data_IF_648306476671
#
_entry.id   IF_648306476671
#
_cell.length_a   1.000
_cell.length_b   1.000
_cell.length_c   1.000
_cell.angle_alpha   90.00
_cell.angle_beta   90.00
_cell.angle_gamma   90.00
#
_symmetry.space_group_name_H-M   'P 1'
#
loop_
_entity.id
_entity.type
_entity.pdbx_description
1 polymer ?
#
# COMPACT_ATOMS: atom_id res chain seq x y z
N UNK A 1 27.28 11.06 -46.17
CA UNK A 1 26.60 10.49 -45.42
C UNK A 1 27.78 9.73 -44.20
N UNK A 2 27.17 10.39 -43.09
CA UNK A 2 27.32 10.29 -41.88
C UNK A 2 26.77 8.31 -41.24
N UNK A 3 27.55 7.50 -40.64
CA UNK A 3 26.83 6.39 -40.47
C UNK A 3 26.10 6.41 -38.80
N UNK A 4 24.70 6.16 -39.18
CA UNK A 4 23.71 5.95 -38.29
C UNK A 4 23.83 4.68 -36.98
N UNK A 5 24.90 4.12 -37.38
CA UNK A 5 25.07 2.61 -36.94
C UNK A 5 26.07 2.66 -35.66
N UNK A 6 25.71 3.62 -35.22
CA UNK A 6 26.87 3.45 -33.31
C UNK A 6 25.91 3.80 -32.46
N UNK A 7 24.55 3.74 -32.28
CA UNK A 7 23.72 4.41 -30.93
C UNK A 7 23.62 3.49 -30.74
N UNK A 8 22.92 2.36 -30.33
CA UNK A 8 22.66 1.23 -29.88
C UNK A 8 23.63 0.70 -28.71
N UNK A 9 24.58 1.31 -27.91
CA UNK A 9 25.43 0.64 -26.82
C UNK A 9 24.88 1.55 -26.28
N UNK A 10 24.18 0.92 -24.56
CA UNK A 10 23.77 0.26 -23.33
C UNK A 10 23.83 2.62 -22.88
N UNK A 11 22.60 2.59 -22.75
CA UNK A 11 22.58 3.71 -21.93
C UNK A 11 22.37 3.12 -20.30
N UNK A 12 23.43 2.53 -20.18
CA UNK A 12 23.90 2.44 -18.07
C UNK A 12 24.66 3.54 -17.68
N UNK A 13 23.97 4.89 -17.86
CA UNK A 13 24.03 5.82 -17.38
C UNK A 13 24.19 6.15 -15.47
N UNK A 14 24.50 6.62 -14.97
CA UNK A 14 24.72 6.63 -13.39
C UNK A 14 23.45 7.28 -13.08
N UNK A 15 22.39 7.42 -13.54
CA UNK A 15 21.13 7.22 -13.51
C UNK A 15 20.22 6.02 -13.60
N UNK A 16 20.85 5.13 -14.08
CA UNK A 16 20.20 3.91 -13.88
C UNK A 16 20.72 3.10 -13.08
N UNK A 17 22.24 2.98 -12.52
CA UNK A 17 22.41 2.34 -11.58
C UNK A 17 21.82 2.67 -9.97
N UNK A 18 21.76 4.46 -9.83
CA UNK A 18 21.23 4.77 -8.53
C UNK A 18 19.63 4.23 -8.78
N UNK A 19 18.69 4.25 -10.12
CA UNK A 19 17.83 3.77 -9.63
C UNK A 19 17.72 2.42 -9.40
N UNK A 20 18.33 1.72 -9.92
CA UNK A 20 18.66 0.09 -9.50
C UNK A 20 18.69 0.12 -8.14
N UNK A 21 19.48 0.65 -7.81
CA UNK A 21 19.63 0.47 -6.20
C UNK A 21 18.73 1.13 -5.61
N UNK A 22 17.85 2.22 -5.53
CA UNK A 22 16.88 2.68 -4.65
C UNK A 22 15.90 1.61 -5.23
N UNK A 23 15.41 1.33 -6.24
CA UNK A 23 14.13 0.42 -6.57
C UNK A 23 14.37 -1.06 -5.67
N UNK A 24 15.50 -1.71 -5.90
CA UNK A 24 15.79 -2.68 -4.69
C UNK A 24 15.74 -2.41 -3.93
N UNK A 25 15.75 -1.46 -3.54
CA UNK A 25 15.36 -1.57 -1.58
C UNK A 25 14.27 -0.87 -1.02
N UNK A 26 12.97 -0.29 -2.28
CA UNK A 26 11.87 -0.03 -1.79
C UNK A 26 10.88 -0.94 -2.95
N UNK A 27 11.63 -1.90 -3.79
CA UNK A 27 10.45 -3.05 -4.12
C UNK A 27 10.49 -3.79 -3.20
N UNK A 28 10.46 -4.65 -2.37
CA UNK A 28 10.09 -5.40 -0.94
C UNK A 28 9.28 -4.74 -0.14
N UNK A 29 9.18 -3.38 0.06
CA UNK A 29 8.12 -2.73 0.49
C UNK A 29 7.12 -2.31 -0.40
N UNK A 30 7.34 -1.58 -1.90
CA UNK A 30 5.61 -1.94 -2.41
C UNK A 30 5.32 -3.92 -2.63
N UNK A 31 6.30 -4.72 -3.01
CA UNK A 31 5.78 -6.09 -2.80
C UNK A 31 4.69 -6.44 -1.78
N UNK A 32 5.16 -6.55 -0.48
CA UNK A 32 4.43 -6.49 0.62
C UNK A 32 3.11 -5.73 0.61
N UNK A 33 3.03 -4.25 0.58
CA UNK A 33 1.85 -3.76 0.59
C UNK A 33 0.92 -4.18 -1.17
N UNK A 34 1.18 -4.73 -2.40
CA UNK A 34 0.36 -5.49 -3.02
C UNK A 34 -0.15 -6.90 -2.97
N UNK A 35 1.06 -7.38 -2.45
CA UNK A 35 0.57 -9.15 -1.61
C UNK A 35 -0.65 -8.95 -0.75
N UNK A 36 -0.47 -8.08 0.19
CA UNK A 36 -1.14 -8.29 1.51
C UNK A 36 -2.72 -7.65 0.81
N UNK A 37 -2.96 -6.84 -0.26
CA UNK A 37 -4.16 -6.88 -0.88
C UNK A 37 -4.60 -7.76 -1.64
N UNK A 38 -3.90 -8.89 -2.19
CA UNK A 38 -3.97 -9.69 -2.91
C UNK A 38 -4.52 -10.50 -2.26
N UNK A 39 -3.79 -11.46 -1.12
CA UNK A 39 -3.53 -12.78 -0.52
C UNK A 39 -4.76 -13.07 0.55
N UNK A 40 -5.15 -11.35 0.82
CA UNK A 40 -6.69 -11.27 2.07
C UNK A 40 -7.98 -11.53 1.11
N UNK A 41 -7.63 -10.94 -0.06
CA UNK A 41 -8.91 -11.16 -0.95
C UNK A 41 -9.62 -12.61 -1.40
N UNK A 42 -8.83 -13.48 -1.44
CA UNK A 42 -8.78 -14.53 -1.58
C UNK A 42 -9.21 -15.51 -0.37
N UNK A 43 -8.50 -15.07 0.89
CA UNK A 43 -9.22 -15.23 2.11
C UNK A 43 -10.38 -14.96 2.83
N UNK A 44 -11.03 -13.95 2.26
CA UNK A 44 -12.83 -13.49 2.51
C UNK A 44 -13.86 -14.59 2.85
N UNK A 45 -13.27 -15.51 2.39
CA UNK A 45 -14.55 -16.50 2.38
C UNK A 45 -14.22 -17.70 3.85
N UNK A 46 -13.25 -18.06 3.55
CA UNK A 46 -13.01 -18.31 5.12
C UNK A 46 -12.67 -17.67 6.27
N UNK A 47 -12.45 -16.32 5.83
CA UNK A 47 -12.44 -15.51 7.26
C UNK A 47 -14.11 -14.75 7.51
N UNK A 48 -15.02 -15.06 7.09
CA UNK A 48 -16.60 -14.59 6.62
C UNK A 48 -17.25 -16.06 7.56
N UNK A 49 -16.48 -17.34 7.32
CA UNK A 49 -17.08 -18.77 7.58
C UNK A 49 -16.44 -18.70 9.16
N UNK A 50 -15.60 -18.63 9.29
CA UNK A 50 -14.79 -18.23 10.74
C UNK A 50 -15.64 -17.21 11.55
N UNK A 51 -15.80 -16.41 11.14
CA UNK A 51 -16.61 -15.65 12.26
C UNK A 51 -18.19 -15.25 11.81
N UNK A 52 -18.57 -15.88 11.19
CA UNK A 52 -20.40 -16.20 10.91
C UNK A 52 -20.48 -14.59 10.49
N UNK A 53 -19.99 -13.77 9.63
CA UNK A 53 -20.21 -12.51 9.25
C UNK A 53 -19.69 -12.44 7.70
N UNK A 54 -20.38 -13.15 7.18
CA UNK A 54 -20.59 -13.25 5.68
C UNK A 54 -21.54 -11.35 4.98
N UNK A 55 -22.17 -11.30 6.11
CA UNK A 55 -22.55 -9.71 5.56
C UNK A 55 -21.71 -8.59 5.69
N UNK A 56 -21.01 -8.78 6.97
CA UNK A 56 -20.29 -7.49 6.76
C UNK A 56 -18.38 -7.66 6.53
N UNK A 57 -18.35 -9.22 5.57
CA UNK A 57 -16.79 -9.39 5.15
C UNK A 57 -15.85 -8.37 4.72
N UNK A 58 -16.59 -7.83 3.71
CA UNK A 58 -16.11 -6.26 2.64
C UNK A 58 -15.33 -5.46 4.00
N UNK A 59 -15.74 -5.35 4.83
CA UNK A 59 -15.01 -4.43 5.80
C UNK A 59 -13.31 -4.75 6.16
N UNK A 60 -13.37 -6.09 6.15
CA UNK A 60 -11.84 -6.55 6.43
C UNK A 60 -10.92 -6.14 5.35
N UNK A 61 -11.81 -5.43 3.91
CA UNK A 61 -10.89 -5.32 3.04
C UNK A 61 -11.02 -3.46 2.54
N UNK A 62 -12.28 -2.74 3.23
CA UNK A 62 -12.74 -1.71 2.91
C UNK A 62 -11.84 -0.54 4.04
N UNK A 63 -11.33 -1.41 5.21
CA UNK A 63 -10.98 -0.47 6.49
C UNK A 63 -9.49 -0.58 6.17
N UNK A 64 -9.04 -1.24 5.62
CA UNK A 64 -7.48 -1.46 5.03
C UNK A 64 -7.18 0.07 3.95
N UNK A 65 -8.32 -0.51 3.06
CA UNK A 65 -8.10 0.71 1.86
C UNK A 65 -8.56 2.30 2.12
N UNK A 66 -9.67 2.44 2.79
CA UNK A 66 -10.03 3.76 4.01
C UNK A 66 -8.76 4.11 4.30
N UNK A 67 -8.49 3.36 5.27
CA UNK A 67 -6.94 3.87 5.65
C UNK A 67 -6.07 4.29 4.83
N UNK A 68 -5.35 3.16 4.41
CA UNK A 68 -4.34 3.77 3.25
C UNK A 68 -4.65 4.57 2.58
N UNK A 69 -5.77 4.85 1.84
CA UNK A 69 -5.89 6.14 1.41
C UNK A 69 -6.09 7.12 2.31
N UNK A 70 -6.61 7.44 3.17
CA UNK A 70 -6.34 9.02 4.06
C UNK A 70 -4.71 9.04 4.77
N UNK A 71 -3.84 7.66 4.63
CA UNK A 71 -2.84 7.52 4.88
C UNK A 71 -1.64 7.87 4.01
N UNK A 72 -2.28 8.26 2.86
CA UNK A 72 -1.34 8.51 1.75
C UNK A 72 -0.91 9.68 1.65
N UNK A 73 -1.60 11.04 1.35
CA UNK A 73 -1.42 12.40 1.38
C UNK A 73 -0.52 13.05 2.59
N UNK A 74 -1.00 12.26 4.11
CA UNK A 74 -0.30 12.31 5.38
C UNK A 74 1.39 11.88 5.47
N UNK A 75 1.62 10.72 4.53
CA UNK A 75 2.92 10.28 4.05
C UNK A 75 3.93 10.99 3.44
N UNK A 76 3.19 11.56 2.17
CA UNK A 76 3.83 12.39 1.79
C UNK A 76 4.79 13.31 2.31
N UNK A 77 3.37 14.02 3.04
CA UNK A 77 3.85 15.31 4.25
C UNK A 77 5.03 15.30 4.88
N UNK A 78 4.69 13.81 5.53
CA UNK A 78 5.44 13.56 6.63
C UNK A 78 7.00 12.94 5.74
N UNK A 79 6.76 11.96 5.19
CA UNK A 79 8.30 11.80 4.37
C UNK A 79 8.84 13.46 3.84
N UNK A 80 8.73 14.57 3.81
CA UNK A 80 9.47 15.88 3.01
C UNK A 80 9.59 16.52 4.35
N UNK A 81 9.07 16.17 5.61
CA UNK A 81 9.86 16.66 7.08
C UNK A 81 10.69 16.11 8.04
N UNK A 82 10.00 14.43 7.38
CA UNK A 82 11.14 13.81 8.69
C UNK A 82 12.22 12.79 7.72
N UNK A 83 12.11 13.34 6.52
CA UNK A 83 13.04 12.19 5.28
C UNK A 83 12.28 10.71 5.27
N UNK A 84 12.24 11.11 3.56
CA UNK A 84 11.36 9.80 3.04
C UNK A 84 11.42 8.09 4.01
N UNK A 85 12.81 8.31 3.73
CA UNK A 85 13.60 6.86 4.39
C UNK A 85 12.95 7.05 5.46
N UNK A 86 13.27 7.79 6.76
CA UNK A 86 12.82 7.98 8.06
C UNK A 86 11.17 6.93 7.94
N UNK A 87 10.40 8.35 7.51
CA UNK A 87 9.05 7.98 7.08
C UNK A 87 8.37 6.48 6.52
N UNK A 88 8.94 6.18 5.70
CA UNK A 88 8.74 4.53 5.37
C UNK A 88 9.23 3.54 6.42
N UNK A 89 10.62 3.62 6.81
CA UNK A 89 10.68 2.44 7.67
C UNK A 89 9.34 2.78 9.64
N UNK A 90 8.47 3.88 9.48
CA UNK A 90 7.59 3.91 10.32
C UNK A 90 6.55 3.26 9.66
N UNK A 91 6.43 3.47 8.48
CA UNK A 91 5.13 2.93 7.72
C UNK A 91 5.04 1.26 7.93
N UNK A 92 6.92 0.82 7.73
CA UNK A 92 6.80 -0.38 7.57
C UNK A 92 6.87 -1.36 9.01
N UNK A 93 7.20 -0.76 9.89
CA UNK A 93 6.59 -0.79 11.46
C UNK A 93 5.74 -0.40 12.19
N UNK A 94 4.36 0.44 11.56
CA UNK A 94 3.11 -0.08 11.27
C UNK A 94 2.20 -0.69 10.85
N UNK A 95 2.43 -1.25 9.85
CA UNK A 95 2.34 -2.16 8.55
C UNK A 95 2.57 -3.41 9.29
N UNK A 96 3.65 -3.76 9.57
CA UNK A 96 3.98 -5.25 10.58
C UNK A 96 3.06 -5.57 11.66
N UNK A 97 3.21 -4.40 12.22
CA UNK A 97 2.40 -4.38 13.95
C UNK A 97 1.18 -4.26 13.43
N UNK A 98 0.21 -3.56 12.63
CA UNK A 98 -0.79 -4.24 12.00
C UNK A 98 -1.24 -5.52 11.76
N UNK A 99 -0.41 -6.22 10.65
CA UNK A 99 -0.41 -7.70 10.27
C UNK A 99 -0.41 -8.53 11.76
N UNK A 100 0.68 -8.41 12.75
CA UNK A 100 0.55 -8.50 13.78
C UNK A 100 -1.09 -9.12 14.58
N UNK A 101 -1.30 -7.67 14.76
CA UNK A 101 -2.81 -7.38 15.24
C UNK A 101 -3.93 -8.21 14.66
N UNK A 102 -3.92 -8.28 12.97
CA UNK A 102 -4.50 -8.59 12.47
C UNK A 102 -4.63 -10.34 12.72
N UNK A 103 -2.58 -11.25 13.08
CA UNK A 103 -2.77 -12.52 13.01
C UNK A 103 -3.71 -13.15 14.21
N UNK A 104 -3.55 -12.10 15.17
CA UNK A 104 -4.00 -12.63 16.60
C UNK A 104 -5.33 -11.83 17.12
N UNK A 105 -6.18 -11.49 15.90
CA UNK A 105 -7.56 -10.89 16.33
C UNK A 105 -8.18 -11.63 17.01
N UNK A 106 -8.90 -12.17 17.55
CA UNK A 106 -10.19 -12.95 18.71
C UNK A 106 -11.34 -12.98 17.80
N UNK A 107 -11.95 -11.48 17.16
CA UNK A 107 -13.13 -11.62 16.68
C UNK A 107 -13.25 -11.02 15.85
N UNK A 108 -14.17 -10.68 14.86
CA UNK A 108 -13.94 -9.84 13.60
C UNK A 108 -14.13 -8.34 13.55
N UNK A 109 -14.53 -7.94 14.82
CA UNK A 109 -14.38 -6.46 15.24
C UNK A 109 -12.56 -5.92 15.04
N UNK A 110 -12.33 -6.69 16.13
CA UNK A 110 -10.80 -6.69 16.32
C UNK A 110 -10.17 -6.61 14.99
N UNK A 111 -10.38 -8.06 14.04
CA UNK A 111 -9.79 -8.05 12.82
C UNK A 111 -9.66 -6.16 12.04
N UNK A 112 -11.24 -6.09 11.70
CA UNK A 112 -11.49 -4.90 11.26
C UNK A 112 -10.72 -3.76 11.77
N UNK A 113 -10.55 -3.70 13.17
CA UNK A 113 -9.87 -2.72 13.48
C UNK A 113 -8.16 -2.58 13.55
N UNK A 114 -7.48 -4.12 13.53
CA UNK A 114 -6.66 -3.85 12.93
C UNK A 114 -6.31 -4.29 11.62
N UNK A 115 -7.05 -4.06 10.24
CA UNK A 115 -7.09 -3.97 9.03
C UNK A 115 -6.57 -2.58 8.76
N UNK A 116 -7.32 -1.67 9.34
CA UNK A 116 -7.18 -0.30 9.74
C UNK A 116 -5.96 0.46 10.29
N UNK A 117 -5.30 -0.32 10.79
CA UNK A 117 -3.97 0.15 11.52
C UNK A 117 -3.33 -0.25 10.98
N UNK A 118 -3.21 -1.79 9.75
CA UNK A 118 -2.10 -2.40 9.57
C UNK A 118 -2.24 -1.07 7.95
N UNK A 119 -3.73 -0.99 7.56
CA UNK A 119 -3.87 0.10 5.99
C UNK A 119 -3.13 1.53 6.22
N UNK A 120 -3.11 2.07 7.60
CA UNK A 120 -2.15 3.14 8.02
C UNK A 120 -0.87 3.20 7.54
N UNK A 121 -0.29 2.01 7.75
CA UNK A 121 0.91 1.41 7.45
C UNK A 121 1.37 1.69 6.24
N UNK A 122 0.23 0.73 4.94
CA UNK A 122 0.37 0.53 3.81
C UNK A 122 0.25 1.49 3.05
N UNK A 123 -0.64 2.71 3.41
CA UNK A 123 -0.64 3.59 2.31
C UNK A 123 0.48 4.48 2.08
N UNK A 124 1.26 4.30 3.33
CA UNK A 124 2.78 5.18 3.60
C UNK A 124 3.74 4.24 2.51
N UNK A 125 3.86 2.57 2.31
CA UNK A 125 4.72 1.96 2.13
C UNK A 125 4.22 2.39 0.13
N UNK A 126 3.81 2.55 -0.39
CA UNK A 126 3.51 2.96 -1.66
C UNK A 126 3.60 4.36 -2.22
N UNK A 127 3.27 5.16 -1.14
CA UNK A 127 3.60 6.20 -1.21
C UNK A 127 4.66 6.96 -0.99
N UNK A 128 5.46 6.20 -0.15
CA UNK A 128 6.88 6.86 -0.13
C UNK A 128 7.81 6.21 -0.86
N UNK A 129 7.20 4.77 -1.26
CA UNK A 129 8.39 3.87 -2.71
C UNK A 129 8.30 4.98 -3.66
N UNK A 130 7.27 4.97 -4.33
CA UNK A 130 6.78 6.23 -5.43
C UNK A 130 7.85 7.62 -5.64
N UNK A 131 7.94 8.22 -4.12
CA UNK A 131 8.38 9.25 -3.89
C UNK A 131 9.94 9.18 -3.88
N UNK A 132 9.92 8.33 -3.21
CA UNK A 132 12.02 7.75 -2.92
C UNK A 132 12.77 7.40 -5.00
N UNK A 133 11.63 6.69 -5.40
CA UNK A 133 11.95 6.51 -6.88
C UNK A 133 11.88 8.09 -7.50
N UNK A 134 11.12 8.90 -7.73
CA UNK A 134 10.47 9.93 -8.10
C UNK A 134 11.78 10.96 -7.97
N UNK A 135 12.61 11.11 -6.85
CA UNK A 135 13.60 11.57 -6.51
C UNK A 135 14.75 11.06 -7.41
N UNK A 136 14.69 10.07 -7.40
CA UNK A 136 15.97 9.64 -8.39
C UNK A 136 16.23 9.48 -9.71
N UNK A 137 14.72 9.91 -10.26
CA UNK A 137 14.67 9.88 -11.92
C UNK A 137 14.41 10.81 -12.37
N UNK A 138 15.07 10.92 -13.50
CA UNK A 138 14.45 12.29 -14.34
C UNK A 138 13.07 12.26 -15.01
N UNK A 139 12.21 13.59 -15.06
CA UNK A 139 11.19 12.95 -15.55
C UNK A 139 10.90 12.47 -17.01
N UNK A 140 11.78 12.98 -17.42
CA UNK A 140 11.84 11.99 -19.11
C UNK A 140 11.87 10.33 -18.90
N UNK A 141 12.66 10.08 -17.83
CA UNK A 141 12.71 8.91 -17.88
C UNK A 141 11.80 8.11 -16.27
N UNK A 142 10.96 8.55 -15.83
CA UNK A 142 9.93 7.83 -15.12
C UNK A 142 8.71 6.94 -16.11
N UNK A 143 8.52 7.10 -17.51
CA UNK A 143 7.86 6.17 -18.66
C UNK A 143 8.42 5.12 -18.26
N UNK A 144 10.04 5.08 -18.75
CA UNK A 144 10.70 3.61 -18.68
C UNK A 144 10.74 3.12 -17.21
N UNK A 145 10.82 3.44 -16.34
CA UNK A 145 10.92 2.75 -15.07
C UNK A 145 9.44 2.23 -14.78
N UNK A 146 8.33 2.54 -15.22
CA UNK A 146 7.07 2.52 -14.38
C UNK A 146 6.89 1.15 -14.91
N UNK A 147 6.93 0.51 -15.95
CA UNK A 147 7.42 -0.80 -16.24
C UNK A 147 7.34 -1.62 -15.10
N UNK A 148 8.66 -1.44 -13.82
CA UNK A 148 9.23 -2.07 -12.89
C UNK A 148 7.96 -2.12 -11.62
N UNK A 149 7.56 -1.05 -11.79
CA UNK A 149 6.05 -1.11 -10.99
C UNK A 149 5.49 -2.14 -10.83
N UNK A 150 4.54 -1.64 -12.75
CA UNK A 150 3.68 -2.58 -12.67
C UNK A 150 4.28 -4.42 -12.89
N UNK A 151 5.42 -4.75 -12.90
CA UNK A 151 5.73 -5.43 -12.69
C UNK A 151 5.83 -6.46 -11.39
N UNK A 152 5.98 -5.94 -10.52
CA UNK A 152 5.67 -5.86 -9.04
C UNK A 152 4.18 -6.48 -8.71
N UNK A 153 3.45 -5.20 -9.08
CA UNK A 153 1.91 -5.69 -9.03
C UNK A 153 1.66 -6.69 -10.03
N UNK A 154 1.77 -7.56 -10.83
CA UNK A 154 1.79 -8.29 -11.68
C UNK A 154 2.33 -9.69 -10.78
N UNK A 155 3.32 -9.66 -10.12
CA UNK A 155 3.81 -10.51 -9.48
C UNK A 155 2.95 -10.78 -7.95
N UNK A 156 2.69 -9.75 -7.83
CA UNK A 156 1.76 -9.66 -6.25
C UNK A 156 0.46 -10.47 -6.56
N UNK A 157 -0.40 -10.06 -7.68
CA UNK A 157 -1.49 -10.33 -8.18
C UNK A 157 -1.47 -11.71 -8.44
N UNK A 158 -0.54 -12.66 -9.40
CA UNK A 158 -0.13 -14.14 -9.07
C UNK A 158 0.02 -14.58 -8.01
N UNK A 159 0.99 -14.23 -7.59
CA UNK A 159 1.66 -14.98 -6.09
C UNK A 159 0.23 -14.82 -4.83
N UNK A 160 -0.30 -14.06 -4.59
CA UNK A 160 -1.26 -13.42 -3.61
C UNK A 160 -2.23 -14.53 -3.73
N UNK A 161 -2.65 -15.12 -4.90
CA UNK A 161 -4.17 -15.33 -4.63
C UNK A 161 -3.80 -16.74 -4.32
N UNK A 162 -2.35 -17.64 -4.99
CA UNK A 162 -1.82 -18.70 -4.77
C UNK A 162 -2.05 -19.00 -3.14
N UNK A 163 -1.11 -18.18 -2.83
CA UNK A 163 -0.63 -18.53 -1.60
C UNK A 163 -1.79 -18.14 -0.33
N UNK A 164 -2.69 -16.97 -0.79
CA UNK A 164 -4.04 -17.19 0.37
C UNK A 164 -4.81 -18.37 0.07
N UNK A 165 -4.94 -18.78 -1.17
CA UNK A 165 -5.88 -19.36 -0.73
C UNK A 165 -5.47 -21.10 -0.22
N UNK A 166 -4.06 -21.44 -0.72
CA UNK A 166 -3.53 -22.33 -0.02
C UNK A 166 -3.69 -22.25 1.49
N UNK A 167 -2.87 -21.22 2.10
CA UNK A 167 -2.46 -21.04 3.53
C UNK A 167 -3.74 -21.11 3.88
N UNK A 168 -5.08 -20.55 3.37
CA UNK A 168 -6.62 -20.11 4.50
C UNK A 168 -6.96 -21.44 4.05
N UNK A 169 -7.14 -22.17 3.20
CA UNK A 169 -7.51 -23.75 3.18
C UNK A 169 -6.88 -24.91 3.61
N UNK A 170 -5.83 -24.60 3.69
CA UNK A 170 -5.14 -25.89 4.14
C UNK A 170 -4.39 -25.92 5.26
N UNK A 171 -3.82 -24.57 5.76
CA UNK A 171 -3.44 -24.56 7.42
C UNK A 171 -3.72 -23.49 7.80
N UNK A 172 -4.17 -22.22 8.45
CA UNK A 172 -4.92 -21.25 8.98
C UNK A 172 -5.35 -20.32 8.32
N UNK A 173 -6.12 -19.25 7.87
CA UNK A 173 -6.56 -17.84 7.57
C UNK A 173 -5.43 -16.98 8.02
N UNK A 174 -5.19 -17.05 9.23
CA UNK A 174 -4.09 -16.22 10.15
C UNK A 174 -2.93 -16.13 9.39
N UNK A 175 -2.09 -17.05 8.99
CA UNK A 175 -1.16 -17.34 8.33
C UNK A 175 -0.83 -15.86 6.75
N UNK A 176 -1.97 -15.76 6.61
CA UNK A 176 -1.53 -14.74 5.67
C UNK A 176 -1.18 -13.46 6.33
N UNK A 177 -1.30 -13.13 7.81
CA UNK A 177 -0.96 -11.98 8.15
C UNK A 177 0.52 -12.28 8.79
N UNK A 178 1.01 -13.60 9.32
CA UNK A 178 1.52 -14.18 9.52
C UNK A 178 3.20 -13.76 8.62
N UNK A 179 3.06 -14.40 7.04
CA UNK A 179 3.96 -14.56 5.98
C UNK A 179 4.33 -12.94 5.75
N UNK A 180 3.38 -11.73 6.14
CA UNK A 180 3.93 -10.25 6.17
C UNK A 180 4.97 -10.11 7.21
N UNK A 181 5.34 -10.67 7.89
CA UNK A 181 6.30 -10.38 9.42
C UNK A 181 8.18 -10.55 8.85
N UNK A 182 7.99 -12.00 7.89
CA UNK A 182 9.26 -12.01 7.53
C UNK A 182 9.18 -11.38 6.57
N UNK A 183 8.19 -10.65 5.29
CA UNK A 183 8.36 -9.75 4.87
C UNK A 183 8.98 -8.54 4.72
N UNK A 184 7.88 -8.26 5.84
CA UNK A 184 8.14 -7.04 6.08
C UNK A 184 9.68 -6.91 6.81
N UNK A 185 10.32 -7.90 7.59
CA UNK A 185 11.51 -7.43 8.02
C UNK A 185 12.58 -7.47 7.26
N UNK A 186 12.47 -8.26 5.70
CA UNK A 186 13.04 -7.89 4.40
C UNK A 186 12.95 -6.83 4.00
N UNK A 187 12.06 -6.04 3.89
CA UNK A 187 11.57 -4.99 3.59
C UNK A 187 12.65 -3.82 4.45
N UNK A 188 12.24 -3.92 5.88
CA UNK A 188 12.96 -3.27 6.75
C UNK A 188 14.88 -3.14 5.83
N UNK A 189 15.09 -4.42 6.10
CA UNK A 189 16.76 -4.60 5.86
C UNK A 189 16.43 -3.85 4.68
N UNK A 190 16.05 -3.77 3.40
CA UNK A 190 16.30 -3.34 2.31
C UNK A 190 16.36 -1.78 2.43
N UNK A 191 15.42 -1.20 3.09
CA UNK A 191 14.82 0.36 3.16
C UNK A 191 15.98 0.98 4.14
N UNK A 192 16.77 0.23 5.04
CA UNK A 192 17.99 0.60 5.76
C UNK A 192 18.92 0.79 5.20
N UNK A 193 19.45 0.64 3.90
CA UNK A 193 20.17 0.66 2.91
C UNK A 193 20.08 1.99 2.23
N UNK A 194 19.05 2.19 2.10
CA UNK A 194 18.51 3.76 1.39
C UNK A 194 19.44 4.60 2.47
N UNK A 195 20.17 5.86 1.58
CA UNK A 195 20.85 6.82 2.47
C UNK A 195 19.61 7.87 2.76
N UNK A 196 19.83 7.88 3.80
CA UNK A 196 19.03 9.01 4.76
C UNK A 196 19.46 10.56 4.21
N UNK A 197 18.47 11.12 3.79
CA UNK A 197 18.05 12.47 3.53
C UNK A 197 17.45 13.15 4.37
N UNK A 198 18.38 14.08 4.69
CA UNK A 198 17.41 14.79 6.26
C UNK A 198 16.19 15.32 5.46
N UNK A 199 14.80 15.88 5.86
CA UNK A 199 13.62 16.36 5.95
C UNK A 199 14.27 17.72 6.03
N UNK A 200 12.98 18.02 4.73
CA UNK A 200 13.45 20.11 5.14
C UNK A 200 13.08 20.76 6.18
N UNK A 201 12.84 19.92 6.84
CA UNK A 201 11.93 20.12 8.45
C UNK A 201 10.20 20.89 8.11
N UNK A 202 10.09 21.85 9.37
CA UNK A 202 8.83 22.34 9.48
C UNK A 202 7.70 21.51 8.65
N UNK A 203 6.87 20.39 9.86
CA UNK A 203 5.59 19.79 8.99
C UNK A 203 4.25 20.39 9.35
N UNK A 204 3.94 21.04 7.87
CA UNK A 204 3.23 22.08 7.72
C UNK A 204 2.08 21.30 6.85
N UNK A 205 1.03 20.21 7.54
CA UNK A 205 -0.10 19.69 7.20
C UNK A 205 -1.05 21.08 6.80
N UNK A 206 -1.81 20.88 5.35
CA UNK A 206 -3.04 21.69 5.33
C UNK A 206 -4.24 20.99 5.58
N UNK A 207 -4.06 20.62 6.93
CA UNK A 207 -5.27 20.06 7.55
C UNK A 207 -6.49 20.39 7.41
N UNK A 208 -6.63 21.38 6.52
CA UNK A 208 -8.33 22.14 5.95
C UNK A 208 -8.37 20.97 4.58
N UNK A 209 -7.27 21.39 4.06
CA UNK A 209 -6.95 20.54 2.25
C UNK A 209 -7.06 19.07 2.92
N UNK A 210 -6.20 18.61 3.45
CA UNK A 210 -6.35 17.16 3.96
C UNK A 210 -7.39 16.47 4.54
N UNK A 211 -8.40 17.46 5.60
CA UNK A 211 -9.41 16.76 6.02
C UNK A 211 -10.74 17.27 4.40
N UNK A 212 -10.63 17.38 4.08
CA UNK A 212 -11.71 18.04 2.68
C UNK A 212 -11.54 16.67 1.93
N UNK A 213 -10.02 16.31 1.08
CA UNK A 213 -9.60 15.06 0.64
C UNK A 213 -10.30 13.88 1.23
N UNK A 214 -9.80 13.91 2.62
CA UNK A 214 -10.01 12.30 3.24
C UNK A 214 -11.75 12.55 3.84
N UNK A 215 -12.65 13.44 3.69
CA UNK A 215 -14.03 13.08 4.25
C UNK A 215 -14.30 12.85 3.13
N UNK A 216 -14.63 13.86 1.61
CA UNK A 216 -14.71 13.25 0.20
C UNK A 216 -14.27 11.83 -0.30
N UNK A 217 -13.21 11.32 -0.16
CA UNK A 217 -12.49 9.81 -0.39
C UNK A 217 -13.23 9.05 0.61
N UNK A 218 -13.47 9.71 1.71
CA UNK A 218 -14.68 8.88 2.99
C UNK A 218 -15.97 8.34 2.45
N UNK A 219 -16.48 9.42 2.09
CA UNK A 219 -17.97 9.71 1.34
C UNK A 219 -17.89 8.63 0.51
N UNK A 220 -16.83 8.88 -0.75
CA UNK A 220 -17.39 7.80 -2.10
C UNK A 220 -17.09 6.22 -2.12
N UNK A 221 -16.09 6.30 -0.80
CA UNK A 221 -15.50 5.21 -0.20
C UNK A 221 -16.69 4.16 0.33
N UNK A 222 -17.21 4.63 0.88
CA UNK A 222 -18.52 4.36 1.96
C UNK A 222 -19.95 4.37 1.15
N UNK A 223 -20.08 5.64 -0.02
CA UNK A 223 -21.22 5.43 -1.11
C UNK A 223 -21.18 4.01 -1.52
N UNK A 224 -20.16 3.59 -2.42
CA UNK A 224 -19.69 2.53 -2.83
C UNK A 224 -19.72 1.09 -2.79
N UNK A 225 -19.18 0.83 -1.22
CA UNK A 225 -19.45 0.24 -0.09
C UNK A 225 -20.67 -0.04 0.56
N UNK A 226 -21.63 0.86 0.48
CA UNK A 226 -22.65 0.70 1.37
C UNK A 226 -24.27 1.12 0.38
N UNK A 227 -23.86 1.23 -1.20
CA UNK A 227 -25.00 1.42 -1.88
C UNK A 227 -25.35 -0.07 -2.53
N UNK A 228 -24.88 -0.97 -2.50
CA UNK A 228 -25.58 -2.49 -3.07
C UNK A 228 -26.53 -2.72 -1.57
N UNK A 229 -26.37 -2.46 -0.69
CA UNK A 229 -27.28 -2.92 0.53
C UNK A 229 -28.07 -1.58 1.34
N UNK A 230 -27.97 -0.90 0.81
CA UNK A 230 -28.65 0.48 1.13
C UNK A 230 -29.77 1.08 -0.25
N UNK A 231 -29.28 0.53 -1.48
CA UNK A 231 -30.16 0.99 -2.69
C UNK A 231 -28.62 2.50 -3.09
N UNK A 232 -28.58 1.79 -4.52
CA UNK A 232 -27.98 3.13 -5.21
C UNK A 232 -28.58 4.75 -5.18
N UNK A 233 -29.94 4.76 -5.29
CA UNK A 233 -31.11 6.04 -5.10
C UNK A 233 -31.51 6.02 -3.70
N UNK A 234 -30.78 5.59 -2.79
CA UNK A 234 -31.08 6.07 -1.39
C UNK A 234 -30.71 7.12 -1.13
N UNK A 235 -31.42 8.48 -0.05
CA UNK A 235 -31.43 9.46 -0.05
C UNK A 235 -29.20 9.70 0.62
N UNK A 236 -29.60 8.59 1.64
CA UNK A 236 -27.88 8.34 1.72
C UNK A 236 -26.53 8.03 1.37
N UNK A 237 -27.19 7.38 0.10
CA UNK A 237 -25.94 7.03 -0.96
C UNK A 237 -26.12 8.58 -1.79
N UNK A 238 -26.82 9.20 -2.01
CA UNK A 238 -26.80 10.66 -2.67
C UNK A 238 -26.09 11.53 -2.09
N UNK A 239 -26.69 11.38 -0.87
CA UNK A 239 -25.93 12.73 -0.14
C UNK A 239 -24.39 12.15 0.17
N UNK A 240 -24.15 11.11 0.04
CA UNK A 240 -22.19 10.94 0.03
C UNK A 240 -21.94 11.22 -1.25
N UNK A 241 -22.21 10.68 -2.02
CA UNK A 241 -22.23 10.72 -3.66
C UNK A 241 -21.62 12.95 -3.74
N UNK A 242 -22.73 13.84 -3.39
CA UNK A 242 -22.75 15.12 -3.41
C UNK A 242 -21.53 15.56 -1.94
N UNK A 243 -21.30 14.78 -1.39
CA UNK A 243 -20.05 15.04 -0.90
C UNK A 243 -18.58 14.79 -1.29
N UNK A 244 -18.68 13.75 -1.53
CA UNK A 244 -17.29 13.27 -2.88
C UNK A 244 -17.42 13.79 -4.24
#
# INVERSE_FOLDING_TARGET
MPDKSSNIAGHNGPDSLRFMAIFAAVAPAMFLGAVDETIVATALPVIAARFSSFAHIAWVVTAYLLAATIAAPVYGRLGDAIGRKTALLGALALFVAGSLACALAPDFVTLVIARAIQGLGGGGLMTLAQALIGEAVSPRDRGRFQGWFSAIFVLAATIGPVLGGVLSEHVDWRCIFWINLPLGLGATVAALRIKAEPGEGGFKLDVPGAGLFIAATLALLLALSLGSQVGWASPKILLLFGIG
#
